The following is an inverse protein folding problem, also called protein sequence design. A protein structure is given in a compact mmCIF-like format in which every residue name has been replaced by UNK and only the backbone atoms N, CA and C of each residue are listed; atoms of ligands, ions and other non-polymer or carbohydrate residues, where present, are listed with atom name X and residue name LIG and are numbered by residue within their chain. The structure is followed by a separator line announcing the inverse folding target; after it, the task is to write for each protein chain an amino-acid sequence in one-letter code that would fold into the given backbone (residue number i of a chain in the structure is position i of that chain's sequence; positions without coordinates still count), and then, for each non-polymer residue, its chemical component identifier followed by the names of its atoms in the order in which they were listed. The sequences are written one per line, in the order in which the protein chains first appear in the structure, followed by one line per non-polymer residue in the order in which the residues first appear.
data_IF_633613756318
#
_entry.id   IF_633613756318
#
_cell.length_a   1.000
_cell.length_b   1.000
_cell.length_c   1.000
_cell.angle_alpha   90.00
_cell.angle_beta   90.00
_cell.angle_gamma   90.00
#
_symmetry.space_group_name_H-M   'P 1'
#
loop_
_entity.id
_entity.type
_entity.pdbx_description
1 polymer ?
#
# COMPACT_ATOMS: atom_id res chain seq x y z
N UNK A 1 -38.99 -24.19 -57.84
CA UNK A 1 -37.53 -25.21 -57.69
C UNK A 1 -36.41 -24.70 -57.01
N UNK A 2 -36.57 -24.33 -55.51
CA UNK A 2 -35.38 -23.79 -54.60
C UNK A 2 -34.31 -24.40 -54.87
N UNK A 3 -33.31 -23.01 -54.99
CA UNK A 3 -31.72 -22.86 -55.12
C UNK A 3 -31.23 -22.96 -53.52
N UNK A 4 -30.67 -24.23 -53.11
CA UNK A 4 -30.08 -24.32 -51.81
C UNK A 4 -28.92 -23.66 -51.73
N UNK A 5 -28.75 -22.49 -51.65
CA UNK A 5 -27.95 -21.54 -50.99
C UNK A 5 -26.77 -22.25 -49.76
N UNK A 6 -25.56 -23.14 -50.32
CA UNK A 6 -24.80 -23.27 -49.26
C UNK A 6 -23.77 -22.37 -48.05
N UNK A 7 -24.22 -22.02 -46.89
CA UNK A 7 -24.05 -20.90 -46.18
C UNK A 7 -22.82 -21.58 -45.92
N UNK A 8 -21.58 -20.67 -46.01
CA UNK A 8 -20.26 -20.96 -45.97
C UNK A 8 -20.06 -20.79 -44.17
N UNK A 9 -19.26 -21.93 -43.71
CA UNK A 9 -18.96 -21.86 -41.82
C UNK A 9 -17.94 -21.48 -41.98
N UNK A 10 -18.19 -20.28 -41.06
CA UNK A 10 -16.87 -19.69 -40.79
C UNK A 10 -16.55 -20.35 -39.76
N UNK A 11 -14.75 -20.49 -40.33
CA UNK A 11 -13.92 -21.42 -39.42
C UNK A 11 -13.25 -20.43 -38.65
N UNK A 12 -13.52 -20.34 -36.98
CA UNK A 12 -13.63 -20.05 -35.79
C UNK A 12 -11.88 -20.19 -35.88
N UNK A 13 -11.16 -19.47 -37.16
CA UNK A 13 -9.64 -19.28 -36.35
C UNK A 13 -9.25 -19.67 -34.78
N UNK A 14 -9.02 -20.53 -34.22
CA UNK A 14 -8.52 -20.50 -32.77
C UNK A 14 -7.26 -20.00 -32.52
N UNK A 15 -7.18 -18.86 -32.02
CA UNK A 15 -5.81 -18.07 -31.44
C UNK A 15 -5.39 -18.90 -30.14
N UNK A 16 -3.91 -18.98 -30.73
CA UNK A 16 -3.02 -19.37 -29.40
C UNK A 16 -2.47 -18.47 -28.35
N UNK A 17 -2.97 -19.05 -27.28
CA UNK A 17 -2.31 -17.88 -25.98
C UNK A 17 -1.18 -18.79 -25.15
N UNK A 18 0.07 -17.81 -25.16
CA UNK A 18 0.97 -17.77 -24.31
C UNK A 18 0.38 -18.27 -22.76
N UNK A 19 0.98 -18.90 -21.81
CA UNK A 19 0.51 -19.31 -20.84
C UNK A 19 0.87 -18.36 -19.91
N UNK A 20 2.12 -17.77 -20.04
CA UNK A 20 3.20 -16.92 -19.41
C UNK A 20 3.19 -15.30 -19.62
N UNK A 21 2.44 -14.67 -20.39
CA UNK A 21 2.41 -13.72 -21.19
C UNK A 21 1.06 -13.43 -21.10
N UNK A 22 0.61 -14.40 -21.76
CA UNK A 22 -0.72 -14.12 -22.20
C UNK A 22 -1.02 -13.26 -23.20
N UNK A 23 0.28 -13.63 -24.29
CA UNK A 23 0.10 -12.64 -25.83
C UNK A 23 -1.02 -13.83 -26.71
N UNK A 24 -1.68 -13.33 -27.17
CA UNK A 24 -2.37 -14.25 -28.46
C UNK A 24 -2.02 -14.16 -30.29
N UNK A 25 -2.06 -15.23 -30.74
CA UNK A 25 -0.88 -15.49 -31.77
C UNK A 25 -2.24 -16.17 -32.48
N UNK A 26 -1.76 -15.57 -33.78
CA UNK A 26 -2.78 -16.59 -35.07
C UNK A 26 -2.65 -17.61 -35.54
N UNK A 27 -1.02 -18.28 -35.24
CA UNK A 27 -0.50 -19.48 -35.56
C UNK A 27 0.40 -20.29 -34.66
N UNK A 28 -0.13 -21.17 -34.47
CA UNK A 28 0.95 -22.15 -33.05
C UNK A 28 2.57 -22.33 -33.62
N UNK A 29 2.98 -21.89 -34.39
CA UNK A 29 4.62 -21.75 -34.56
C UNK A 29 5.11 -20.73 -33.89
N UNK A 30 4.42 -19.68 -34.10
CA UNK A 30 4.59 -17.90 -33.68
C UNK A 30 4.65 -18.14 -32.17
N UNK A 31 3.80 -18.67 -31.99
CA UNK A 31 3.61 -18.81 -30.20
C UNK A 31 4.76 -19.95 -29.41
N UNK A 32 5.34 -20.98 -30.32
CA UNK A 32 6.51 -21.48 -29.73
C UNK A 32 7.53 -20.60 -30.16
N UNK A 33 7.78 -20.05 -31.16
CA UNK A 33 8.99 -19.54 -31.28
C UNK A 33 8.56 -18.35 -30.46
N UNK A 34 8.15 -17.37 -30.02
CA UNK A 34 7.93 -16.47 -28.92
C UNK A 34 8.44 -17.21 -27.60
N UNK A 35 8.27 -18.70 -27.02
CA UNK A 35 8.32 -19.28 -25.94
C UNK A 35 9.92 -19.60 -25.91
N UNK A 36 10.38 -19.96 -26.85
CA UNK A 36 11.58 -20.07 -27.12
C UNK A 36 12.58 -19.12 -26.81
N UNK A 37 12.54 -17.86 -27.72
CA UNK A 37 12.98 -16.46 -27.46
C UNK A 37 12.79 -15.45 -26.62
N UNK A 38 11.26 -15.82 -25.80
CA UNK A 38 11.35 -14.61 -24.62
C UNK A 38 12.05 -15.36 -23.62
N UNK A 39 12.16 -16.07 -23.49
CA UNK A 39 12.95 -16.58 -22.03
C UNK A 39 12.44 -16.18 -20.74
N UNK A 40 11.04 -16.59 -20.45
CA UNK A 40 10.32 -16.41 -19.12
C UNK A 40 11.08 -16.68 -17.49
N UNK A 41 12.05 -16.09 -17.38
CA UNK A 41 12.89 -16.42 -16.20
C UNK A 41 12.29 -15.60 -14.64
N UNK A 42 12.52 -16.34 -13.85
CA UNK A 42 11.85 -15.82 -12.47
C UNK A 42 12.09 -14.59 -12.23
N UNK A 43 13.26 -13.89 -13.37
CA UNK A 43 13.34 -13.01 -12.95
C UNK A 43 13.02 -11.88 -14.16
N UNK A 44 11.98 -12.01 -14.93
CA UNK A 44 10.95 -11.32 -15.58
C UNK A 44 10.20 -10.73 -15.23
N UNK A 45 10.48 -9.24 -15.03
CA UNK A 45 9.50 -7.88 -14.32
C UNK A 45 7.66 -8.27 -14.33
N UNK A 46 7.61 -9.08 -13.32
CA UNK A 46 5.47 -8.97 -13.33
C UNK A 46 4.90 -8.08 -12.87
N UNK A 47 4.40 -8.07 -13.27
CA UNK A 47 2.99 -7.07 -12.62
C UNK A 47 2.77 -7.02 -11.34
N UNK A 48 2.70 -6.53 -10.54
CA UNK A 48 2.37 -7.41 -8.81
C UNK A 48 0.38 -7.23 -9.42
N UNK A 49 -0.17 -5.88 -10.34
CA UNK A 49 -1.77 -6.25 -10.13
C UNK A 49 -2.27 -7.51 -11.19
N UNK A 50 -2.14 -7.54 -12.62
CA UNK A 50 -2.83 -8.50 -13.44
C UNK A 50 -1.68 -9.67 -13.93
N UNK A 51 -0.49 -9.54 -13.11
CA UNK A 51 0.83 -10.96 -13.18
C UNK A 51 1.18 -11.10 -14.47
N UNK A 52 0.85 -9.99 -15.04
CA UNK A 52 1.71 -10.16 -16.92
C UNK A 52 3.04 -10.04 -16.39
N UNK A 53 3.97 -11.11 -17.52
CA UNK A 53 5.36 -10.83 -17.17
C UNK A 53 5.80 -9.69 -18.44
N UNK A 54 6.52 -8.70 -17.90
CA UNK A 54 7.26 -7.75 -18.87
C UNK A 54 8.50 -7.91 -18.86
N UNK A 55 8.51 -7.91 -20.48
CA UNK A 55 10.13 -8.09 -20.94
C UNK A 55 11.17 -7.78 -20.47
N UNK A 56 10.70 -5.87 -20.27
CA UNK A 56 12.03 -5.30 -19.27
C UNK A 56 10.73 -4.57 -18.29
N UNK A 57 11.62 -3.92 -17.37
CA UNK A 57 11.02 -2.99 -16.02
C UNK A 57 10.76 -2.08 -16.75
N UNK A 58 11.30 -1.34 -18.10
CA UNK A 58 10.43 -0.09 -18.60
C UNK A 58 9.30 -0.17 -19.05
N UNK A 59 9.29 -1.65 -19.45
CA UNK A 59 7.38 -2.26 -20.12
C UNK A 59 6.83 -2.09 -19.08
N UNK A 60 7.34 -3.01 -18.10
CA UNK A 60 6.13 -2.76 -16.77
C UNK A 60 5.82 -0.97 -16.33
N UNK A 61 7.36 -0.34 -16.47
CA UNK A 61 6.66 1.00 -16.04
C UNK A 61 5.30 1.65 -17.21
N UNK A 62 5.50 0.99 -18.35
CA UNK A 62 4.91 1.70 -19.27
C UNK A 62 3.28 0.95 -18.91
N UNK A 63 3.41 -0.41 -18.48
CA UNK A 63 2.00 -0.67 -18.53
C UNK A 63 1.45 -0.50 -16.96
N UNK A 64 2.38 0.29 -15.83
CA UNK A 64 1.21 0.68 -14.68
C UNK A 64 1.29 2.00 -15.24
N UNK A 65 1.65 3.12 -16.02
CA UNK A 65 1.29 4.38 -16.26
C UNK A 65 0.12 4.54 -17.59
N UNK A 66 0.04 3.76 -18.08
CA UNK A 66 -0.60 3.40 -19.59
C UNK A 66 -2.16 3.82 -19.08
N UNK A 67 -2.55 4.88 -19.69
CA UNK A 67 -4.21 5.14 -19.05
C UNK A 67 -5.12 4.08 -20.07
N UNK A 68 -5.28 2.88 -20.67
CA UNK A 68 -5.34 1.87 -21.32
C UNK A 68 -6.20 0.85 -20.48
N UNK A 69 -5.28 0.91 -19.19
CA UNK A 69 -5.53 -0.88 -18.17
C UNK A 69 -6.10 0.00 -17.26
N UNK A 70 -6.85 -1.05 -16.42
CA UNK A 70 -6.84 -0.55 -15.30
C UNK A 70 -6.32 -1.05 -14.08
N UNK A 71 -5.30 -1.65 -14.70
CA UNK A 71 -3.40 -1.99 -13.45
C UNK A 71 -3.06 -0.21 -13.05
N UNK A 72 -3.25 0.32 -13.55
CA UNK A 72 -2.65 2.37 -13.54
C UNK A 72 -3.51 2.27 -11.76
N UNK A 73 -4.80 1.98 -11.61
CA UNK A 73 -5.80 2.47 -10.65
C UNK A 73 -5.13 1.71 -9.19
N UNK A 74 -4.48 0.82 -8.99
CA UNK A 74 -3.93 0.28 -7.81
C UNK A 74 -2.21 -0.02 -8.03
N UNK A 75 -1.50 1.04 -7.91
CA UNK A 75 -0.14 0.86 -7.27
C UNK A 75 0.26 0.20 -6.30
N UNK A 76 0.14 -1.60 -6.36
CA UNK A 76 0.56 -2.31 -5.57
C UNK A 76 2.19 -1.76 -4.60
N UNK A 77 2.34 -0.93 -3.80
CA UNK A 77 3.62 -0.52 -2.99
C UNK A 77 4.42 -1.60 -2.67
N UNK A 78 4.46 -2.53 -3.06
CA UNK A 78 5.59 -3.39 -2.88
C UNK A 78 7.25 -3.06 -3.31
N UNK A 79 7.20 -2.54 -4.50
CA UNK A 79 8.20 -2.01 -5.46
C UNK A 79 8.38 -0.55 -5.32
N UNK A 80 8.02 0.62 -4.48
CA UNK A 80 7.87 2.15 -4.46
C UNK A 80 8.73 2.67 -3.70
N UNK A 81 8.92 2.17 -2.50
CA UNK A 81 9.45 2.57 -1.35
C UNK A 81 10.81 3.23 -2.12
N UNK A 82 11.50 2.67 -2.44
CA UNK A 82 12.82 3.42 -2.94
C UNK A 82 12.66 4.22 -4.54
N UNK A 83 12.12 4.24 -5.42
CA UNK A 83 11.48 4.79 -6.43
C UNK A 83 10.94 6.05 -6.52
N UNK A 84 9.90 6.29 -5.80
CA UNK A 84 8.52 7.11 -5.50
C UNK A 84 9.30 8.62 -4.74
N UNK A 85 10.39 8.38 -4.42
CA UNK A 85 11.80 9.22 -3.61
C UNK A 85 12.48 10.06 -4.16
N UNK A 86 13.00 9.25 -5.46
CA UNK A 86 14.14 9.49 -6.60
C UNK A 86 13.48 10.62 -7.63
N UNK A 87 12.64 10.17 -7.68
CA UNK A 87 12.17 10.85 -9.45
C UNK A 87 11.35 11.81 -9.11
N UNK A 88 10.77 12.23 -8.00
CA UNK A 88 10.42 14.34 -8.06
C UNK A 88 11.57 14.64 -7.47
N UNK A 89 12.43 15.11 -8.31
CA UNK A 89 12.92 16.49 -7.40
C UNK A 89 11.99 17.38 -6.45
N UNK A 90 12.35 18.37 -6.05
CA UNK A 90 11.75 19.21 -4.75
C UNK A 90 10.32 19.61 -5.28
N UNK A 91 9.55 18.94 -4.94
CA UNK A 91 8.01 19.31 -5.24
C UNK A 91 8.21 20.31 -3.75
N UNK A 92 8.55 21.29 -3.58
CA UNK A 92 8.23 22.05 -2.57
C UNK A 92 6.85 22.21 -2.22
N UNK A 93 6.41 21.42 -1.67
CA UNK A 93 4.79 21.11 -0.94
C UNK A 93 4.92 22.82 -0.46
N UNK A 94 4.04 23.56 -0.57
CA UNK A 94 3.76 25.04 -0.49
C UNK A 94 3.49 25.24 0.97
N UNK A 95 4.88 25.45 1.91
CA UNK A 95 4.98 25.92 3.02
C UNK A 95 3.44 26.41 3.32
N UNK A 96 2.15 25.93 3.96
CA UNK A 96 0.98 26.54 5.06
C UNK A 96 1.59 26.88 6.38
N UNK A 97 2.25 28.38 7.02
CA UNK A 97 2.80 28.35 7.62
C UNK A 97 0.95 27.81 8.56
N UNK A 98 1.39 26.71 9.59
CA UNK A 98 0.66 26.44 10.82
C UNK A 98 1.46 26.66 12.41
N UNK A 99 1.33 27.88 12.67
CA UNK A 99 0.94 27.90 14.15
C UNK A 99 1.32 26.83 15.43
N UNK A 100 2.29 26.07 15.48
CA UNK A 100 2.38 25.25 16.22
C UNK A 100 3.23 25.81 17.89
N UNK A 101 2.76 26.17 18.09
CA UNK A 101 2.90 26.77 19.88
C UNK A 101 3.81 25.91 20.32
N UNK A 102 5.54 26.32 20.22
CA UNK A 102 6.94 25.69 20.60
C UNK A 102 6.88 25.58 21.97
N UNK A 103 6.38 25.10 22.94
CA UNK A 103 6.95 24.61 24.33
C UNK A 103 8.32 24.17 24.30
N UNK A 104 9.30 25.18 24.79
CA UNK A 104 10.31 24.66 24.54
C UNK A 104 10.63 23.32 25.80
N UNK A 105 11.60 22.83 25.43
CA UNK A 105 12.60 21.58 25.91
C UNK A 105 14.46 21.77 25.44
N UNK A 106 14.81 21.56 26.41
CA UNK A 106 16.47 21.53 25.76
C UNK A 106 17.49 20.15 24.88
N UNK A 107 18.15 20.33 24.64
CA UNK A 107 19.34 19.34 23.99
C UNK A 107 19.43 18.50 24.95
N UNK A 108 18.82 17.11 24.81
CA UNK A 108 20.12 15.97 25.41
C UNK A 108 19.88 15.02 24.13
N UNK A 109 20.97 14.15 23.84
CA UNK A 109 20.14 13.14 23.16
C UNK A 109 19.77 11.85 23.67
N UNK A 110 18.32 12.06 23.76
CA UNK A 110 17.27 11.56 23.50
C UNK A 110 17.73 10.61 22.82
N UNK A 111 16.93 9.03 22.81
CA UNK A 111 16.74 8.08 22.07
C UNK A 111 15.33 8.60 21.16
N UNK A 112 14.95 8.28 19.93
CA UNK A 112 13.95 8.72 19.13
C UNK A 112 12.75 8.26 19.95
N UNK A 113 11.94 8.71 19.66
CA UNK A 113 10.76 8.65 21.01
C UNK A 113 9.82 8.14 19.87
N UNK A 114 9.27 7.58 20.76
CA UNK A 114 8.26 6.07 20.18
C UNK A 114 6.93 6.78 19.98
N UNK A 115 6.05 6.50 18.96
CA UNK A 115 4.78 6.43 18.16
C UNK A 115 4.00 5.41 17.87
N UNK A 116 2.79 4.99 18.83
CA UNK A 116 2.07 4.08 18.40
C UNK A 116 1.25 4.84 17.00
N UNK A 117 0.50 3.50 16.27
CA UNK A 117 -0.10 3.89 15.09
C UNK A 117 -0.79 2.89 15.28
N UNK A 118 -2.39 3.23 14.89
CA UNK A 118 -3.55 2.02 14.20
C UNK A 118 -4.80 2.42 13.51
N UNK A 119 -4.67 2.10 12.78
CA UNK A 119 -6.08 2.16 11.68
C UNK A 119 -7.24 1.05 11.62
N UNK A 120 -8.40 2.27 11.40
CA UNK A 120 -9.34 1.28 11.04
C UNK A 120 -10.06 1.11 9.36
N UNK A 121 -10.10 -0.08 9.39
CA UNK A 121 -10.67 -0.06 7.48
C UNK A 121 -11.83 -0.41 7.35
N UNK A 122 -12.01 0.08 6.31
CA UNK A 122 -13.89 -0.54 6.11
C UNK A 122 -13.32 -0.68 4.70
N UNK A 123 -14.38 -1.84 3.77
CA UNK A 123 -14.35 -2.23 2.93
C UNK A 123 -15.12 -2.04 1.67
N UNK A 124 -14.14 -1.75 0.12
CA UNK A 124 -14.32 -1.26 -0.69
C UNK A 124 -14.53 -2.03 -1.92
N UNK A 125 -14.79 -1.37 -3.07
CA UNK A 125 -14.79 -2.09 -4.65
C UNK A 125 -16.14 -3.04 -4.79
N UNK A 126 -16.70 -3.77 -5.59
CA UNK A 126 -17.78 -4.21 -5.76
C UNK A 126 -17.90 -5.42 -5.39
N UNK A 127 -16.65 -6.27 -4.81
CA UNK A 127 -17.15 -7.37 -3.31
C UNK A 127 -16.76 -6.60 -1.76
N UNK A 128 -16.59 -5.60 -1.22
CA UNK A 128 -16.08 -5.03 0.28
C UNK A 128 -14.64 -5.84 0.18
N UNK A 129 -13.74 -6.26 -0.29
CA UNK A 129 -12.36 -6.94 -0.59
C UNK A 129 -11.46 -5.91 -0.28
N UNK A 130 -11.24 -4.77 -0.22
CA UNK A 130 -10.75 -3.47 -0.75
C UNK A 130 -10.78 -3.10 1.16
N UNK A 131 -9.36 -3.06 1.48
CA UNK A 131 -8.92 -1.84 2.69
C UNK A 131 -8.74 -0.79 2.64
N UNK A 132 -9.88 0.35 3.15
CA UNK A 132 -9.77 1.49 3.43
C UNK A 132 -9.63 1.93 4.73
N UNK A 133 -8.70 3.01 4.78
CA UNK A 133 -8.27 3.51 5.63
C UNK A 133 -9.45 4.44 6.11
N UNK A 134 -10.20 4.52 7.13
CA UNK A 134 -11.52 5.33 7.63
C UNK A 134 -11.60 5.91 9.09
N UNK A 135 -10.71 5.62 9.89
CA UNK A 135 -10.03 6.30 11.24
C UNK A 135 -8.42 5.43 11.18
N UNK A 136 -7.74 6.88 12.08
CA UNK A 136 -6.46 6.70 12.56
C UNK A 136 -5.99 7.07 13.36
N UNK A 137 -5.09 6.72 14.40
CA UNK A 137 -5.18 7.40 16.01
C UNK A 137 -3.27 6.76 15.96
N UNK A 138 -2.69 7.93 16.51
CA UNK A 138 -0.92 8.05 17.27
C UNK A 138 -1.28 8.72 18.12
N UNK A 139 -0.55 7.62 18.77
CA UNK A 139 -0.31 8.02 20.82
C UNK A 139 1.14 8.04 20.95
N UNK A 140 1.53 8.91 22.18
CA UNK A 140 2.79 8.48 22.31
C UNK A 140 2.83 7.70 23.69
N UNK A 141 4.35 7.50 23.74
CA UNK A 141 5.05 7.04 25.31
C UNK A 141 4.18 7.03 26.42
N UNK A 142 3.26 8.17 26.77
CA UNK A 142 2.72 8.23 27.71
C UNK A 142 1.22 8.15 27.88
N UNK A 143 0.57 7.33 26.23
CA UNK A 143 -0.46 6.76 25.73
C UNK A 143 -1.65 8.01 25.59
N UNK A 144 -1.18 9.27 25.55
CA UNK A 144 -2.05 10.75 25.01
C UNK A 144 -1.79 10.33 23.27
N UNK A 145 -3.22 10.66 22.88
CA UNK A 145 -3.44 10.89 21.91
C UNK A 145 -2.67 12.05 21.19
N UNK A 146 -1.87 11.89 20.55
CA UNK A 146 -0.97 12.64 19.69
C UNK A 146 -1.91 13.30 17.73
N UNK A 147 -2.82 12.39 17.55
CA UNK A 147 -3.10 12.82 16.81
C UNK A 147 -4.66 11.58 15.71
N UNK A 148 -5.67 12.01 16.08
CA UNK A 148 -6.94 11.16 15.97
C UNK A 148 -7.73 11.74 14.68
N UNK A 149 -8.17 11.29 13.43
CA UNK A 149 -8.45 11.73 12.27
C UNK A 149 -9.82 10.41 11.86
N UNK A 150 -11.17 10.36 11.16
CA UNK A 150 -11.92 10.06 10.47
C UNK A 150 -10.92 10.47 9.30
N UNK A 151 -11.09 9.60 8.02
CA UNK A 151 -10.09 9.39 6.67
C UNK A 151 -11.25 9.39 5.60
N UNK A 152 -11.05 10.16 5.49
CA UNK A 152 -12.42 10.15 3.46
C UNK A 152 -12.55 8.88 2.77
N UNK A 153 -12.87 7.93 2.75
CA UNK A 153 -12.19 6.93 1.55
C UNK A 153 -12.21 7.37 0.24
N UNK A 154 -10.59 7.20 -0.19
CA UNK A 154 -10.73 7.02 -2.16
C UNK A 154 -11.71 6.87 -2.85
N UNK A 155 -12.24 5.85 -2.55
CA UNK A 155 -13.85 5.06 -3.12
C UNK A 155 -14.80 4.87 -2.47
N UNK A 156 -16.16 4.76 -2.94
CA UNK A 156 -17.07 4.31 -2.14
C UNK A 156 -16.77 2.86 -1.32
N UNK A 157 -17.17 3.15 -0.18
CA UNK A 157 -17.64 2.02 1.11
C UNK A 157 -18.84 1.55 0.76
N UNK A 158 -18.52 -0.08 0.90
CA UNK A 158 -19.23 -0.91 0.50
C UNK A 158 -19.51 -1.71 1.31
N UNK A 159 -19.04 -1.80 2.84
CA UNK A 159 -18.95 -2.80 3.88
C UNK A 159 -18.14 -1.79 5.07
N UNK A 160 -18.65 -1.56 6.40
CA UNK A 160 -18.09 -0.65 6.90
C UNK A 160 -17.43 -1.57 8.11
N UNK A 161 -18.08 -3.09 8.10
CA UNK A 161 -17.46 -3.76 8.76
C UNK A 161 -17.58 -3.52 10.58
N UNK A 162 -18.60 -3.35 10.97
CA UNK A 162 -19.09 -1.81 12.41
C UNK A 162 -18.80 -3.06 13.25
N UNK A 163 -18.67 -4.23 13.09
CA UNK A 163 -18.54 -5.50 14.24
C UNK A 163 -17.42 -5.11 14.81
N UNK A 164 -16.16 -4.63 13.74
CA UNK A 164 -14.80 -4.73 14.31
C UNK A 164 -14.56 -3.38 14.31
N UNK A 165 -15.10 -2.47 13.56
CA UNK A 165 -14.45 -0.91 13.52
C UNK A 165 -14.98 -0.05 13.86
N UNK A 166 -16.91 -0.14 14.76
CA UNK A 166 -17.66 0.55 15.11
C UNK A 166 -18.18 1.51 14.32
N UNK A 167 -17.88 2.10 12.83
CA UNK A 167 -17.20 3.05 12.34
C UNK A 167 -18.94 2.96 11.43
N UNK A 168 -19.58 4.12 11.42
CA UNK A 168 -20.52 4.60 10.13
C UNK A 168 -20.22 5.30 9.60
N UNK A 169 -21.65 5.73 8.65
CA UNK A 169 -21.83 7.08 7.39
C UNK A 169 -21.35 8.11 8.43
N UNK A 170 -21.69 8.06 8.98
CA UNK A 170 -21.86 9.56 9.86
C UNK A 170 -20.31 10.08 10.04
N UNK A 171 -20.02 9.42 10.87
CA UNK A 171 -18.15 9.37 11.24
C UNK A 171 -17.48 9.63 10.10
N UNK A 172 -17.80 9.44 8.88
CA UNK A 172 -17.01 9.43 7.30
C UNK A 172 -17.80 10.96 6.84
N UNK A 173 -18.56 11.79 7.56
CA UNK A 173 -19.27 12.70 6.89
C UNK A 173 -18.41 14.18 6.87
N UNK A 174 -17.65 14.52 6.14
CA UNK A 174 -16.93 15.17 6.37
C UNK A 174 -15.62 15.32 7.14
N UNK A 175 -15.24 13.57 6.90
CA UNK A 175 -13.97 13.48 7.30
C UNK A 175 -12.88 14.03 6.15
N UNK A 176 -11.64 13.75 6.98
CA UNK A 176 -10.50 14.86 6.23
C UNK A 176 -10.00 13.62 5.41
N UNK A 177 -9.69 14.29 4.21
CA UNK A 177 -8.53 14.08 2.98
C UNK A 177 -7.70 13.22 3.30
N UNK A 178 -7.83 11.80 2.66
CA UNK A 178 -6.54 11.01 3.10
C UNK A 178 -4.81 11.66 2.97
N UNK A 179 -5.06 13.34 1.74
CA UNK A 179 -3.60 13.28 1.19
C UNK A 179 -3.35 14.26 2.51
N UNK A 180 -4.32 15.13 3.08
CA UNK A 180 -3.89 16.01 4.72
C UNK A 180 -3.51 14.98 5.87
N UNK A 181 -4.60 13.57 5.94
CA UNK A 181 -4.24 12.84 6.48
C UNK A 181 -2.44 12.73 6.75
N UNK A 182 -1.96 12.50 5.25
CA UNK A 182 -0.83 11.92 5.37
C UNK A 182 0.09 12.90 5.27
N UNK A 183 -0.01 14.13 5.06
CA UNK A 183 0.97 15.02 5.83
C UNK A 183 1.22 15.21 7.31
N UNK A 184 0.00 14.83 7.84
CA UNK A 184 0.26 15.12 9.54
C UNK A 184 0.88 13.94 10.08
N UNK A 185 0.53 13.22 9.63
CA UNK A 185 1.32 11.84 9.94
C UNK A 185 2.47 11.85 9.86
N UNK A 186 3.04 12.29 8.72
CA UNK A 186 4.86 12.28 8.07
C UNK A 186 5.16 13.82 9.04
N UNK A 187 4.78 14.55 9.18
CA UNK A 187 5.12 15.92 10.23
C UNK A 187 5.06 15.38 11.53
N UNK A 188 4.94 14.77 12.21
CA UNK A 188 4.85 13.93 13.68
C UNK A 188 5.97 13.14 13.34
N UNK A 189 5.93 12.14 12.54
CA UNK A 189 7.02 11.06 12.71
C UNK A 189 8.48 11.26 11.70
N UNK A 190 8.12 12.44 11.16
CA UNK A 190 9.60 13.12 10.50
C UNK A 190 9.90 13.90 11.92
N UNK A 191 8.73 14.50 12.55
CA UNK A 191 9.76 15.43 13.59
C UNK A 191 11.04 16.79 13.18
N UNK A 192 10.56 17.20 11.75
CA UNK A 192 11.26 17.88 11.98
C UNK A 192 12.38 17.44 10.69
N UNK A 193 13.10 16.19 10.68
CA UNK A 193 14.28 15.48 9.79
C UNK A 193 13.70 15.89 8.34
N UNK A 194 14.56 16.05 7.32
CA UNK A 194 14.68 15.76 6.39
C UNK A 194 14.17 14.18 5.76
N UNK A 195 13.60 13.84 4.78
CA UNK A 195 13.86 12.44 4.59
C UNK A 195 15.19 11.94 4.01
N UNK A 196 16.00 12.58 3.68
CA UNK A 196 17.16 12.30 3.45
C UNK A 196 18.20 11.44 4.37
N UNK A 197 17.70 12.35 5.63
CA UNK A 197 18.15 12.55 6.80
C UNK A 197 17.81 11.01 7.92
N UNK A 198 16.09 10.73 7.35
CA UNK A 198 16.03 9.55 8.09
C UNK A 198 16.35 8.07 7.77
N UNK A 199 17.22 8.34 6.71
CA UNK A 199 17.69 6.91 6.44
C UNK A 199 19.30 7.21 7.10
N UNK A 200 19.97 7.93 7.83
CA UNK A 200 21.15 7.51 8.86
C UNK A 200 20.68 7.53 10.54
N UNK A 201 21.32 6.44 11.16
CA UNK A 201 21.40 6.42 12.29
C UNK A 201 21.35 7.54 13.13
N UNK A 202 20.69 8.39 14.44
CA UNK A 202 20.85 9.10 15.08
C UNK A 202 20.12 10.51 14.75
N UNK A 203 19.20 10.53 13.97
CA UNK A 203 18.33 11.21 13.78
C UNK A 203 17.19 11.88 14.39
N UNK A 204 16.07 12.90 14.38
CA UNK A 204 15.52 13.07 15.24
C UNK A 204 14.06 12.32 15.35
N UNK A 205 13.80 11.37 13.73
CA UNK A 205 12.67 10.82 13.52
C UNK A 205 12.05 10.18 14.57
N UNK A 206 10.89 9.39 14.39
CA UNK A 206 9.99 8.85 16.12
C UNK A 206 10.00 7.45 15.82
N UNK A 207 9.87 6.60 16.09
CA UNK A 207 9.86 4.96 16.46
C UNK A 207 8.48 4.75 15.72
N UNK A 208 7.98 4.21 14.81
CA UNK A 208 6.81 4.18 14.55
C UNK A 208 6.39 2.42 15.17
N UNK A 209 5.36 2.20 16.08
CA UNK A 209 5.27 0.93 16.38
C UNK A 209 3.69 0.62 16.34
N UNK A 210 3.82 -0.69 16.61
CA UNK A 210 1.99 -1.40 16.26
C UNK A 210 1.72 -2.57 16.16
N UNK A 211 0.81 -3.26 15.42
CA UNK A 211 0.57 -4.58 15.04
C UNK A 211 0.15 -5.06 13.94
N UNK A 212 1.13 -5.52 12.74
CA UNK A 212 0.85 -5.55 11.19
C UNK A 212 1.32 -4.38 10.76
N UNK A 213 1.53 -3.12 11.16
CA UNK A 213 1.68 -2.02 10.84
C UNK A 213 1.87 -1.49 9.16
N UNK A 214 2.59 -2.60 8.60
CA UNK A 214 2.20 -2.85 7.08
C UNK A 214 1.10 -2.56 6.53
N UNK A 215 0.17 -2.66 7.39
CA UNK A 215 -1.29 -2.98 6.80
C UNK A 215 -1.68 -1.40 6.83
N UNK A 216 -1.74 -0.47 7.71
CA UNK A 216 -1.97 0.37 7.95
C UNK A 216 -1.02 0.96 6.95
N UNK A 217 -0.06 1.43 6.75
CA UNK A 217 0.71 2.24 6.09
C UNK A 217 0.47 1.91 4.70
N UNK A 218 0.09 0.67 4.29
CA UNK A 218 -0.41 0.27 2.64
C UNK A 218 -1.79 1.15 2.89
N UNK A 219 -2.94 1.08 3.92
CA UNK A 219 -4.21 1.43 3.65
C UNK A 219 -3.83 3.74 3.87
N UNK A 220 -2.93 3.95 4.21
CA UNK A 220 -2.49 5.17 4.30
C UNK A 220 -1.66 5.35 3.27
N UNK A 221 -1.27 4.53 2.60
CA UNK A 221 -0.02 5.03 1.38
C UNK A 221 0.89 5.96 1.44
N UNK A 222 1.38 5.75 2.60
CA UNK A 222 2.89 6.05 3.66
C UNK A 222 3.51 5.73 3.39
N UNK A 223 5.06 5.90 3.01
CA UNK A 223 6.48 4.89 3.00
C UNK A 223 7.06 5.42 4.36
N UNK A 224 7.49 4.03 5.53
CA UNK A 224 8.05 4.88 6.75
C UNK A 224 9.45 4.06 6.73
N UNK A 225 10.75 4.04 6.48
CA UNK A 225 11.68 3.40 6.64
C UNK A 225 11.81 2.69 8.03
N UNK A 226 12.07 1.00 7.25
CA UNK A 226 11.49 -0.55 7.91
C UNK A 226 12.90 -0.45 9.40
N UNK A 227 13.30 0.34 9.63
CA UNK A 227 14.59 0.58 10.48
C UNK A 227 14.18 0.93 11.75
N UNK A 228 13.10 2.13 11.27
CA UNK A 228 12.47 2.91 11.95
C UNK A 228 10.67 2.36 12.70
N UNK A 229 10.45 1.55 11.99
CA UNK A 229 9.27 0.49 12.40
C UNK A 229 9.48 -0.58 13.31
N UNK A 230 8.86 -0.77 14.61
CA UNK A 230 8.52 -2.23 15.54
C UNK A 230 7.08 -2.18 15.25
N UNK A 231 7.36 -3.49 14.69
CA UNK A 231 5.99 -4.28 14.62
C UNK A 231 5.77 -5.48 15.40
N UNK A 232 4.76 -5.60 16.68
CA UNK A 232 4.88 -6.48 17.86
C UNK A 232 4.59 -8.07 16.40
N UNK A 233 3.48 -7.49 15.63
CA UNK A 233 3.47 -9.40 14.42
C UNK A 233 4.18 -10.15 13.73
N UNK A 234 5.36 -8.68 13.70
CA UNK A 234 7.15 -9.58 13.59
C UNK A 234 8.14 -9.62 14.61
N UNK A 235 7.92 -9.28 15.79
CA UNK A 235 8.83 -9.35 16.89
C UNK A 235 9.01 -10.69 17.33
N UNK A 236 10.34 -11.93 17.04
CA UNK A 236 10.19 -13.16 17.17
C UNK A 236 9.70 -13.40 18.88
N UNK A 237 10.13 -12.92 19.80
CA UNK A 237 9.50 -13.18 21.08
C UNK A 237 8.10 -13.22 21.38
N UNK A 238 7.17 -12.43 20.45
CA UNK A 238 5.65 -12.51 20.37
C UNK A 238 4.98 -13.33 19.17
N UNK A 239 5.76 -13.97 18.61
CA UNK A 239 5.40 -14.77 17.51
C UNK A 239 5.22 -16.34 18.30
N UNK A 240 4.63 -17.20 17.17
CA UNK A 240 4.43 -18.51 17.52
C UNK A 240 5.48 -19.00 17.26
N UNK A 241 5.77 -20.26 17.64
CA UNK A 241 7.06 -21.47 17.27
C UNK A 241 7.06 -21.52 15.88
N UNK A 242 5.94 -21.60 14.94
CA UNK A 242 6.11 -21.29 13.31
C UNK A 242 6.47 -20.13 12.77
N UNK A 243 6.90 -18.84 13.62
CA UNK A 243 6.98 -17.78 12.83
C UNK A 243 5.64 -16.73 12.06
N UNK A 244 4.36 -17.20 12.46
CA UNK A 244 2.89 -16.77 12.11
C UNK A 244 3.09 -15.83 13.57
N UNK A 245 2.38 -14.85 13.04
CA UNK A 245 1.72 -13.71 13.93
C UNK A 245 0.69 -14.64 15.12
N UNK A 246 0.56 -13.83 16.05
CA UNK A 246 -0.81 -14.12 17.24
C UNK A 246 -1.19 -12.71 16.54
N UNK A 247 -2.76 -12.67 16.94
CA UNK A 247 -3.44 -11.60 17.16
C UNK A 247 -3.16 -10.89 18.40
N UNK A 248 -3.42 -9.58 17.88
CA UNK A 248 -3.49 -8.63 18.99
C UNK A 248 -4.09 -8.98 20.26
N UNK A 249 -5.64 -9.34 19.89
CA UNK A 249 -6.26 -10.03 21.09
C UNK A 249 -5.73 -11.13 21.78
N UNK A 250 -5.04 -12.13 21.03
CA UNK A 250 -4.10 -13.34 21.56
C UNK A 250 -2.97 -12.22 22.94
N UNK A 251 -2.25 -11.63 22.32
CA UNK A 251 -1.22 -11.00 22.91
C UNK A 251 -1.50 -10.43 23.97
N UNK A 252 -2.55 -9.53 24.12
CA UNK A 252 -3.54 -8.23 25.08
C UNK A 252 -3.56 -9.60 26.47
N UNK A 253 -4.43 -10.52 25.40
CA UNK A 253 -5.02 -11.46 27.08
C UNK A 253 -3.97 -12.46 27.47
N UNK A 254 -2.97 -12.52 26.58
CA UNK A 254 -1.70 -13.36 27.47
C UNK A 254 -0.54 -12.72 28.46
N UNK A 255 -0.85 -11.13 28.10
CA UNK A 255 0.43 -10.65 28.58
C UNK A 255 0.09 -9.22 29.31
N UNK A 256 -1.15 -8.96 29.37
CA UNK A 256 -1.49 -7.62 29.71
C UNK A 256 -2.96 -8.28 30.49
N UNK A 257 -3.69 -9.43 30.48
CA UNK A 257 -4.63 -9.74 31.83
C UNK A 257 -6.42 -9.31 30.62
#
# INVERSE_FOLDING_TARGET
MDEVETVPKKIKTERYKCSACYKMYNKKEHLVEHMKDSYHSVHQPKCGVCKKHCKSFESLREHLIGKKNTCSLIIPMTFTCSLVYYKKGPAVIPFMESKVEASNLGEASQAPKAIAIDCEMVGGGSDGTLDLCASVCLIDEDENVIFHAYVQPIIPVTNYRYEITGLTEEHLRGAMPLEEVQVRILEILQNGESISRMRFEGGKARVLVGHSVEIDLQCLRICYPDHLSRDTAKYRPLMKTNVASHSLKYLTKTYLG
#
